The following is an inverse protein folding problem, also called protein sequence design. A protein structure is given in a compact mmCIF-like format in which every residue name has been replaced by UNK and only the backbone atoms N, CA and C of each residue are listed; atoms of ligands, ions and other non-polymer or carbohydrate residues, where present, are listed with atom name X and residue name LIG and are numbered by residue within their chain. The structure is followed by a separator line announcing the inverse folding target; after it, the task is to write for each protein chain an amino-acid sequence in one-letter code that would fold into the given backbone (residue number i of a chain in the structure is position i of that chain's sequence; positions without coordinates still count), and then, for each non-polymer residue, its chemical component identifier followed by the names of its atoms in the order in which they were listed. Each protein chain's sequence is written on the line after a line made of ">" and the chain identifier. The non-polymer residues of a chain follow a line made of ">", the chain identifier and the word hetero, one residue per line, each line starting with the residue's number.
data_IF_134791870698
#
_entry.id   IF_134791870698
#
_cell.length_a   1.000
_cell.length_b   1.000
_cell.length_c   1.000
_cell.angle_alpha   90.00
_cell.angle_beta   90.00
_cell.angle_gamma   90.00
#
_symmetry.space_group_name_H-M   'P 1'
#
loop_
_entity.id
_entity.type
_entity.pdbx_description
1 polymer ?
#
# COMPACT_ATOMS: atom_id res chain seq x y z
N UNK A 1 -27.65 -21.18 66.98
CA UNK A 1 -28.98 -20.70 66.70
C UNK A 1 -29.85 -19.55 65.75
N UNK A 2 -29.87 -20.02 64.50
CA UNK A 2 -31.10 -19.14 63.69
C UNK A 2 -30.68 -18.22 63.42
N UNK A 3 -30.21 -18.49 62.10
CA UNK A 3 -31.76 -18.17 60.57
C UNK A 3 -31.57 -16.24 60.61
N UNK A 4 -31.75 -15.99 59.32
CA UNK A 4 -32.40 -14.76 58.83
C UNK A 4 -32.32 -14.31 57.67
N UNK A 5 -32.28 -14.73 56.50
CA UNK A 5 -32.19 -14.21 54.78
C UNK A 5 -33.30 -13.02 55.24
N UNK A 6 -32.67 -11.38 54.74
CA UNK A 6 -33.53 -10.87 53.74
C UNK A 6 -33.07 -10.24 52.75
N UNK A 7 -33.85 -11.09 52.05
CA UNK A 7 -33.73 -10.17 50.16
C UNK A 7 -34.18 -8.62 50.26
N UNK A 8 -33.42 -7.55 49.38
CA UNK A 8 -34.52 -6.54 49.72
C UNK A 8 -33.67 -5.83 48.18
N UNK A 9 -35.00 -6.64 47.30
CA UNK A 9 -34.26 -6.20 45.48
C UNK A 9 -34.21 -3.65 45.73
N UNK A 10 -33.88 -3.51 45.00
CA UNK A 10 -33.70 -2.20 44.74
C UNK A 10 -33.05 -2.23 43.10
N UNK A 11 -34.50 -2.19 42.06
CA UNK A 11 -33.72 -1.51 40.78
C UNK A 11 -34.26 -0.07 40.78
N UNK A 12 -32.99 0.89 40.39
CA UNK A 12 -33.03 1.80 39.83
C UNK A 12 -32.24 1.81 39.15
N UNK A 13 -33.22 2.64 37.43
CA UNK A 13 -32.32 2.45 36.29
C UNK A 13 -32.16 4.09 36.15
N UNK A 14 -30.49 3.81 35.14
CA UNK A 14 -30.06 4.60 34.00
C UNK A 14 -30.32 6.25 33.74
N UNK A 15 -29.57 6.89 34.23
CA UNK A 15 -29.36 8.24 32.81
C UNK A 15 -28.44 8.93 33.62
N UNK A 16 -27.13 9.69 32.90
CA UNK A 16 -26.76 10.55 32.69
C UNK A 16 -24.87 10.35 32.47
N UNK A 17 -24.51 10.64 31.06
CA UNK A 17 -23.02 11.03 30.99
C UNK A 17 -22.71 9.77 30.19
N UNK A 18 -23.17 10.44 29.33
CA UNK A 18 -21.87 9.59 27.76
C UNK A 18 -20.98 11.25 27.87
N UNK A 19 -19.74 11.33 28.61
CA UNK A 19 -18.87 11.52 28.14
C UNK A 19 -17.77 11.23 27.15
N UNK A 20 -17.85 11.95 25.87
CA UNK A 20 -17.03 11.50 24.53
C UNK A 20 -15.41 11.74 25.34
N UNK A 21 -15.12 10.69 26.19
CA UNK A 21 -13.45 9.95 26.32
C UNK A 21 -12.41 10.87 24.54
N UNK A 22 -11.90 11.38 24.99
CA UNK A 22 -10.94 11.61 23.96
C UNK A 22 -9.96 10.21 23.85
N UNK A 23 -10.33 9.03 22.57
CA UNK A 23 -10.02 8.15 22.04
C UNK A 23 -7.94 8.30 22.20
N UNK A 24 -7.56 7.60 23.66
CA UNK A 24 -6.46 7.67 22.76
C UNK A 24 -5.82 6.50 22.11
N UNK A 25 -4.81 7.42 21.07
CA UNK A 25 -4.57 6.69 19.93
C UNK A 25 -4.22 4.91 20.23
N UNK A 26 -5.32 4.22 19.82
CA UNK A 26 -5.19 2.97 20.16
C UNK A 26 -4.16 2.29 19.15
N UNK A 27 -3.22 1.95 20.26
CA UNK A 27 -2.33 1.09 19.18
C UNK A 27 -2.67 0.05 18.45
N UNK A 28 -2.79 0.33 16.94
CA UNK A 28 -2.85 -1.41 16.14
C UNK A 28 -2.22 -2.53 16.51
N UNK A 29 -3.37 -3.23 16.44
CA UNK A 29 -2.68 -4.14 16.82
C UNK A 29 -1.47 -5.08 16.45
N UNK A 30 -0.47 -5.98 17.15
CA UNK A 30 0.87 -6.35 16.74
C UNK A 30 0.72 -6.76 15.69
N UNK A 31 -0.19 -7.69 14.52
CA UNK A 31 0.26 -8.35 13.70
C UNK A 31 0.08 -7.53 12.60
N UNK A 32 -0.38 -6.39 12.78
CA UNK A 32 -0.45 -4.56 11.39
C UNK A 32 1.39 -4.56 11.45
N UNK A 33 1.79 -4.22 12.07
CA UNK A 33 3.19 -3.80 11.89
C UNK A 33 4.01 -5.00 11.47
N UNK A 34 3.84 -6.26 11.54
CA UNK A 34 4.40 -7.13 10.75
C UNK A 34 4.05 -7.93 9.52
N UNK A 35 2.61 -7.69 9.08
CA UNK A 35 2.09 -7.33 7.42
C UNK A 35 1.89 -6.09 7.22
N UNK A 36 2.51 -5.06 7.59
CA UNK A 36 2.64 -3.64 6.74
C UNK A 36 4.71 -3.86 6.65
N UNK A 37 5.63 -4.52 7.31
CA UNK A 37 6.65 -4.37 7.74
C UNK A 37 6.74 -5.95 5.97
N UNK A 38 5.84 -6.86 6.04
CA UNK A 38 6.02 -7.59 4.82
C UNK A 38 5.41 -7.54 3.71
N UNK A 39 4.72 -6.36 3.63
CA UNK A 39 4.19 -5.24 2.58
C UNK A 39 5.49 -4.79 1.79
N UNK A 40 6.40 -4.31 2.61
CA UNK A 40 7.19 -2.95 2.75
C UNK A 40 8.44 -3.89 1.73
N UNK A 41 8.57 -5.43 2.37
CA UNK A 41 9.65 -6.27 1.99
C UNK A 41 9.53 -6.95 0.69
N UNK A 42 8.64 -7.00 0.31
CA UNK A 42 7.70 -7.20 -0.82
C UNK A 42 7.83 -6.20 -1.89
N UNK A 43 7.89 -4.86 -1.43
CA UNK A 43 8.02 -3.63 -2.60
C UNK A 43 6.51 -3.23 -3.01
N UNK A 44 5.34 -3.24 -1.95
CA UNK A 44 4.15 -2.97 -1.96
C UNK A 44 4.04 -1.29 -2.01
N UNK A 45 4.90 -1.33 -0.27
CA UNK A 45 5.11 0.05 0.06
C UNK A 45 6.17 0.44 0.17
N UNK A 46 6.90 1.51 0.46
CA UNK A 46 8.01 2.03 0.86
C UNK A 46 7.62 2.78 2.38
N UNK A 47 8.63 2.22 3.33
CA UNK A 47 8.96 2.59 4.44
C UNK A 47 9.94 4.09 4.77
N UNK A 48 10.54 4.03 4.43
CA UNK A 48 12.01 4.84 3.95
C UNK A 48 13.06 4.38 5.21
N UNK A 49 12.79 3.31 5.48
CA UNK A 49 13.83 2.68 6.35
C UNK A 49 13.98 3.04 7.43
N UNK A 50 12.24 3.25 7.99
CA UNK A 50 11.50 3.64 9.18
C UNK A 50 11.41 2.13 9.61
N UNK A 51 11.17 1.92 10.89
CA UNK A 51 10.45 0.65 11.77
C UNK A 51 8.76 0.88 11.05
N UNK A 52 7.66 0.21 11.12
CA UNK A 52 6.57 0.21 11.42
C UNK A 52 6.19 0.81 12.43
N UNK A 53 6.67 0.18 13.62
CA UNK A 53 6.12 0.26 14.84
C UNK A 53 6.29 2.10 14.95
N UNK A 54 7.33 2.59 14.42
CA UNK A 54 7.69 4.01 14.70
C UNK A 54 6.65 5.09 14.18
N UNK A 55 5.52 4.16 12.99
CA UNK A 55 4.82 5.51 12.51
C UNK A 55 3.29 6.00 13.50
N UNK A 56 2.98 6.65 13.02
CA UNK A 56 1.84 7.65 13.44
C UNK A 56 0.41 6.51 12.65
N UNK A 57 -1.08 6.43 13.34
CA UNK A 57 -2.10 5.76 12.94
C UNK A 57 -2.24 6.72 11.35
N UNK A 58 -2.27 7.82 11.28
CA UNK A 58 -2.39 8.26 10.34
C UNK A 58 -1.59 7.67 8.99
N UNK A 59 -0.40 7.99 8.98
CA UNK A 59 0.98 7.23 8.74
C UNK A 59 0.85 5.99 7.97
N UNK A 60 0.23 4.98 8.94
CA UNK A 60 0.09 3.60 8.71
C UNK A 60 -1.51 3.75 7.80
N UNK A 61 -2.60 4.19 8.27
CA UNK A 61 -3.88 4.36 7.17
C UNK A 61 -2.98 4.27 5.52
N UNK A 62 -2.43 5.51 5.51
CA UNK A 62 -1.91 5.93 4.42
C UNK A 62 -0.91 5.03 3.33
N UNK A 63 -0.20 4.10 4.50
CA UNK A 63 0.77 3.57 3.76
C UNK A 63 0.07 2.07 3.58
N UNK A 64 -1.30 1.59 4.34
CA UNK A 64 -2.10 0.84 3.85
C UNK A 64 -2.80 0.81 2.82
N UNK A 65 -3.28 2.31 2.98
CA UNK A 65 -4.21 2.20 1.34
C UNK A 65 -3.47 2.36 0.06
N UNK A 66 -2.37 2.89 0.36
CA UNK A 66 -0.84 2.47 -1.20
C UNK A 66 -1.09 1.13 -1.53
N UNK A 67 -0.44 0.47 -0.12
CA UNK A 67 -0.18 -1.14 -0.55
C UNK A 67 -1.31 -1.82 -0.94
N UNK A 68 -2.72 -1.72 -0.33
CA UNK A 68 -3.79 -2.30 -1.07
C UNK A 68 -3.88 -2.02 -2.35
N UNK A 69 -3.62 -0.66 -2.69
CA UNK A 69 -4.27 0.09 -4.19
C UNK A 69 -2.62 -0.64 -5.40
N UNK A 70 -1.81 -0.72 -5.01
CA UNK A 70 -0.65 -1.44 -5.53
C UNK A 70 -0.56 -3.05 -5.64
N UNK A 71 -1.24 -3.76 -4.56
CA UNK A 71 -1.62 -4.73 -4.33
C UNK A 71 -2.65 -5.16 -5.84
N UNK A 72 -3.43 -4.31 -5.84
CA UNK A 72 -4.98 -4.62 -6.43
C UNK A 72 -4.43 -4.31 -8.13
N UNK A 73 -3.54 -3.45 -8.13
CA UNK A 73 -3.03 -3.26 -9.45
C UNK A 73 -2.17 -4.41 -9.80
N UNK A 74 -1.50 -5.11 -8.94
CA UNK A 74 -0.56 -6.20 -9.49
C UNK A 74 -1.34 -7.30 -9.92
N UNK A 75 -2.56 -7.83 -8.86
CA UNK A 75 -3.41 -8.85 -9.34
C UNK A 75 -4.45 -8.63 -10.57
N UNK A 76 -4.60 -7.63 -11.27
CA UNK A 76 -5.15 -6.91 -12.48
C UNK A 76 -4.06 -7.39 -13.49
N UNK A 77 -3.10 -7.62 -13.44
CA UNK A 77 -1.76 -7.03 -14.34
C UNK A 77 -1.18 -8.47 -14.44
N UNK A 78 -0.61 -8.60 -15.77
CA UNK A 78 0.26 -9.79 -16.69
C UNK A 78 1.53 -10.54 -15.34
N UNK A 79 2.00 -11.98 -15.24
CA UNK A 79 3.05 -12.25 -14.83
C UNK A 79 4.35 -11.44 -15.11
N UNK A 80 3.96 -11.38 -16.69
CA UNK A 80 4.93 -10.51 -17.40
C UNK A 80 4.79 -8.90 -16.83
N UNK A 81 4.47 -8.28 -16.50
CA UNK A 81 4.80 -6.97 -16.07
C UNK A 81 4.75 -7.10 -14.53
N UNK A 82 4.20 -7.88 -13.87
CA UNK A 82 4.82 -7.87 -12.52
C UNK A 82 6.18 -8.60 -12.39
N UNK A 83 7.10 -9.55 -13.18
CA UNK A 83 8.58 -9.71 -13.48
C UNK A 83 8.96 -8.07 -13.84
N UNK A 84 8.79 -7.46 -14.68
CA UNK A 84 8.94 -6.26 -14.92
C UNK A 84 9.52 -5.33 -13.47
N UNK A 85 8.15 -5.32 -13.49
CA UNK A 85 8.35 -4.58 -11.89
C UNK A 85 9.33 -4.87 -10.59
N UNK A 86 9.45 -6.07 -10.61
CA UNK A 86 10.24 -6.66 -9.52
C UNK A 86 11.42 -6.43 -9.78
N UNK A 87 12.20 -6.87 -11.32
CA UNK A 87 12.99 -6.05 -11.95
C UNK A 87 13.13 -5.01 -11.58
N UNK A 88 12.31 -3.81 -11.53
CA UNK A 88 12.66 -2.70 -11.50
C UNK A 88 12.87 -2.33 -10.59
N UNK A 89 12.42 -2.73 -9.69
CA UNK A 89 12.86 -2.77 -8.00
C UNK A 89 13.71 -3.24 -7.70
N UNK A 90 14.54 -4.58 -8.11
CA UNK A 90 15.62 -4.89 -7.36
C UNK A 90 16.81 -3.65 -7.88
N UNK A 91 16.60 -3.11 -9.23
CA UNK A 91 17.73 -1.91 -9.40
C UNK A 91 17.72 -1.09 -8.78
N UNK A 92 16.36 -0.92 -8.34
CA UNK A 92 16.64 0.71 -7.35
C UNK A 92 17.06 0.63 -5.57
N UNK A 93 16.90 -1.12 -5.72
CA UNK A 93 16.93 -1.59 -4.02
C UNK A 93 18.76 -1.69 -4.02
N UNK A 94 19.34 -1.99 -5.38
CA UNK A 94 20.67 -2.54 -5.13
C UNK A 94 21.06 -1.70 -4.64
N UNK A 95 20.56 0.31 -5.58
CA UNK A 95 21.25 1.29 -5.26
C UNK A 95 20.69 1.70 -4.15
N UNK A 96 20.12 1.54 -3.58
CA UNK A 96 19.81 1.62 -1.93
C UNK A 96 20.80 1.17 -0.73
N UNK A 97 21.08 -0.45 -1.46
CA UNK A 97 22.04 -1.26 -0.45
C UNK A 97 23.37 -0.21 -0.73
N UNK A 98 24.10 -0.09 -1.93
CA UNK A 98 25.08 1.03 -2.14
C UNK A 98 25.17 2.57 -1.50
N UNK A 99 24.12 2.86 -1.52
CA UNK A 99 24.07 4.22 -0.53
C UNK A 99 24.32 3.73 1.15
N UNK A 100 23.27 3.04 1.88
CA UNK A 100 23.00 2.50 2.91
C UNK A 100 25.12 2.25 3.22
N UNK A 101 25.40 1.08 2.60
CA UNK A 101 27.02 0.88 2.68
C UNK A 101 27.21 1.61 3.16
N UNK A 102 27.94 2.76 2.10
CA UNK A 102 28.69 3.92 2.16
C UNK A 102 28.26 5.32 3.27
N UNK A 103 26.95 5.69 3.84
CA UNK A 103 26.17 5.87 4.80
C UNK A 103 27.11 5.31 6.13
N UNK A 104 26.76 3.79 6.24
CA UNK A 104 27.56 3.16 7.58
C UNK A 104 28.78 3.21 7.17
N UNK A 105 29.34 3.30 6.29
CA UNK A 105 30.87 3.50 6.81
C UNK A 105 31.42 5.06 6.99
N UNK A 106 30.33 6.09 6.42
CA UNK A 106 30.41 7.49 7.32
C UNK A 106 30.15 7.64 8.70
N UNK A 107 29.12 6.92 9.26
CA UNK A 107 28.89 6.46 10.42
C UNK A 107 29.79 6.14 11.00
N UNK A 108 30.42 4.55 10.57
CA UNK A 108 31.97 4.22 11.50
C UNK A 108 32.64 5.16 11.83
N UNK A 109 32.98 5.77 10.90
CA UNK A 109 34.07 6.57 10.73
C UNK A 109 33.90 7.24 11.70
N UNK A 110 32.77 8.50 12.19
CA UNK A 110 32.58 9.03 13.02
C UNK A 110 32.26 8.43 14.12
N UNK A 111 31.89 7.15 14.25
CA UNK A 111 32.06 6.08 16.05
C UNK A 111 33.63 5.98 15.98
N UNK A 112 34.65 5.91 15.47
CA UNK A 112 35.61 5.44 15.65
C UNK A 112 36.55 6.92 15.96
N UNK A 113 35.91 7.59 15.42
CA UNK A 113 36.73 9.15 16.02
C UNK A 113 36.10 9.74 16.99
N UNK A 114 35.09 9.68 17.50
CA UNK A 114 34.25 9.65 18.67
C UNK A 114 35.09 8.86 19.54
N UNK A 115 34.79 7.63 19.69
CA UNK A 115 35.20 6.74 20.60
C UNK A 115 36.92 7.23 20.46
N UNK A 116 37.55 7.60 19.88
CA UNK A 116 39.01 8.14 20.13
C UNK A 116 39.76 9.39 20.99
N UNK A 117 38.34 10.42 20.90
CA UNK A 117 38.32 11.20 21.20
C UNK A 117 38.05 11.23 22.96
N UNK A 118 37.27 10.27 23.04
CA UNK A 118 36.61 10.24 24.14
C UNK A 118 37.29 9.41 24.94
N UNK A 119 38.43 8.72 24.83
CA UNK A 119 39.21 8.06 25.05
C UNK A 119 39.96 8.65 25.72
N UNK A 120 40.77 9.85 24.76
CA UNK A 120 42.11 10.79 24.80
C UNK A 120 41.56 11.85 26.05
N UNK A 121 40.48 12.30 26.07
CA UNK A 121 39.55 13.22 26.95
C UNK A 121 39.94 12.65 28.52
N UNK A 122 39.57 11.34 28.23
CA UNK A 122 39.80 10.77 29.51
C UNK A 122 40.66 10.34 29.86
N UNK A 123 41.64 9.58 29.07
CA UNK A 123 43.00 9.76 29.18
C UNK A 123 43.47 11.13 30.09
N UNK A 124 43.60 12.01 29.57
CA UNK A 124 44.02 13.23 29.76
C UNK A 124 43.65 14.02 31.22
N UNK A 125 42.27 13.70 31.42
CA UNK A 125 41.40 14.02 32.56
C UNK A 125 42.16 13.05 33.87
N UNK A 126 42.20 11.71 33.59
CA UNK A 126 43.18 10.65 34.42
C UNK A 126 44.27 11.00 34.88
N UNK A 127 45.26 11.35 34.07
CA UNK A 127 47.25 11.68 33.84
C UNK A 127 47.14 13.04 34.60
N UNK A 128 46.13 13.92 34.45
CA UNK A 128 46.03 15.21 35.57
C UNK A 128 45.19 15.20 36.96
N UNK A 129 44.86 14.22 36.87
CA UNK A 129 44.34 13.66 38.66
C UNK A 129 45.54 13.25 39.41
N UNK A 130 46.15 12.26 38.32
CA UNK A 130 47.12 11.20 39.06
C UNK A 130 48.36 12.07 39.07
N UNK A 131 48.59 13.65 38.63
CA UNK A 131 49.55 14.51 38.87
C UNK A 131 49.58 15.33 40.36
N UNK A 132 48.13 15.43 40.78
CA UNK A 132 47.76 15.77 41.98
C UNK A 132 47.14 17.00 41.82
N UNK A 133 46.65 17.55 40.60
CA UNK A 133 46.04 18.87 40.24
C UNK A 133 44.82 18.74 40.38
N UNK A 134 44.64 19.33 41.58
CA UNK A 134 43.51 19.41 42.42
C UNK A 134 42.81 20.43 42.21
N UNK A 135 43.43 21.59 41.16
CA UNK A 135 42.81 23.02 41.30
C UNK A 135 41.28 23.03 40.55
N UNK A 136 40.27 23.50 40.66
CA UNK A 136 38.92 23.27 40.31
C UNK A 136 38.92 24.00 38.39
N UNK A 137 39.57 25.15 38.95
CA UNK A 137 40.11 26.00 37.52
C UNK A 137 40.53 24.95 36.06
N UNK A 138 41.20 23.96 36.56
CA UNK A 138 42.31 23.41 35.54
C UNK A 138 41.63 21.86 35.62
N UNK A 139 40.81 21.35 36.51
CA UNK A 139 39.97 20.34 36.53
C UNK A 139 38.60 20.21 36.10
N UNK A 140 37.64 21.21 36.30
CA UNK A 140 36.56 21.49 35.56
C UNK A 140 36.22 21.75 34.03
N UNK A 141 36.98 22.08 33.87
CA UNK A 141 37.11 22.07 31.88
C UNK A 141 37.21 20.57 31.16
N UNK A 142 38.16 20.15 32.09
CA UNK A 142 39.05 18.16 31.84
C UNK A 142 37.73 17.51 32.33
N UNK A 143 36.77 17.89 33.25
CA UNK A 143 35.85 16.59 33.26
C UNK A 143 34.73 17.56 32.41
N UNK A 144 34.46 18.61 32.29
CA UNK A 144 33.54 19.02 30.60
C UNK A 144 33.43 18.42 29.82
N UNK A 145 35.14 18.51 29.20
CA UNK A 145 35.91 17.96 27.93
C UNK A 145 34.83 16.74 27.90
N UNK A 146 35.42 15.87 29.13
CA UNK A 146 35.61 14.15 29.02
C UNK A 146 33.62 14.16 29.07
N UNK A 147 32.84 14.40 29.48
CA UNK A 147 32.09 14.48 29.70
C UNK A 147 30.87 14.80 28.13
N UNK A 148 31.22 15.82 27.75
CA UNK A 148 30.60 16.31 26.22
C UNK A 148 31.84 15.09 25.44
N UNK A 149 32.69 14.91 25.15
CA UNK A 149 32.89 13.18 24.38
C UNK A 149 32.40 11.82 24.92
N UNK A 150 32.00 12.09 26.01
CA UNK A 150 30.99 10.62 25.88
C UNK A 150 30.04 10.94 25.40
N UNK A 151 29.07 11.88 25.71
CA UNK A 151 27.74 12.06 25.00
C UNK A 151 28.02 11.84 23.56
N UNK A 152 28.98 12.55 23.08
CA UNK A 152 29.00 12.92 21.77
C UNK A 152 29.23 11.39 20.94
N UNK A 153 30.40 10.25 21.98
CA UNK A 153 30.30 8.96 21.86
C UNK A 153 28.94 8.28 21.79
N UNK A 154 28.41 8.40 22.61
CA UNK A 154 26.30 7.65 22.90
C UNK A 154 26.01 8.18 21.91
N UNK A 155 25.57 9.22 20.92
CA UNK A 155 25.59 9.96 19.95
C UNK A 155 25.74 8.87 18.51
N UNK A 156 27.42 9.06 18.54
CA UNK A 156 27.73 8.48 17.30
C UNK A 156 27.06 6.97 17.37
N UNK A 157 27.64 6.57 18.41
CA UNK A 157 26.83 4.68 18.59
C UNK A 157 25.51 4.52 18.34
N UNK A 158 24.68 5.14 18.98
CA UNK A 158 23.32 4.87 18.06
C UNK A 158 23.04 5.56 17.00
N UNK A 159 23.71 6.62 16.15
CA UNK A 159 23.49 6.67 14.64
C UNK A 159 24.32 5.63 13.48
N UNK A 160 25.02 5.18 14.11
CA UNK A 160 26.14 3.73 13.78
C UNK A 160 25.00 2.50 13.45
N UNK A 161 25.05 2.63 14.56
CA UNK A 161 24.04 1.23 15.22
C UNK A 161 22.35 1.02 14.26
N UNK A 162 22.16 2.57 13.92
CA UNK A 162 21.02 2.50 12.90
C UNK A 162 21.11 2.45 11.63
N UNK A 163 21.91 3.16 11.18
CA UNK A 163 22.50 3.31 10.12
C UNK A 163 23.23 1.78 9.58
N UNK A 164 23.69 0.63 10.85
CA UNK A 164 23.96 -0.67 10.51
C UNK A 164 22.49 -1.74 10.07
N UNK A 165 21.92 -1.52 10.88
CA UNK A 165 20.22 -1.83 10.55
C UNK A 165 19.51 -1.45 9.49
N UNK A 166 19.66 -0.38 9.18
CA UNK A 166 18.80 -0.02 8.07
C UNK A 166 19.58 -0.80 6.73
N UNK A 167 20.95 -0.27 6.46
CA UNK A 167 21.77 -1.79 5.60
C UNK A 167 21.52 -2.91 5.94
N UNK A 168 21.41 -3.69 6.58
CA UNK A 168 21.19 -5.16 7.02
C UNK A 168 19.80 -5.60 6.32
N UNK A 169 18.88 -4.59 6.97
CA UNK A 169 17.22 -4.51 6.48
C UNK A 169 16.78 -4.96 4.99
N UNK A 170 18.09 -3.56 4.23
CA UNK A 170 17.77 -3.36 2.96
C UNK A 170 18.56 -4.38 1.77
N UNK A 171 19.53 -4.89 2.92
CA UNK A 171 20.38 -6.09 2.12
C UNK A 171 19.41 -7.65 2.29
N UNK A 172 18.62 -7.86 3.15
CA UNK A 172 17.68 -8.58 3.33
C UNK A 172 16.27 -8.73 2.61
N UNK A 173 16.07 -7.50 2.19
CA UNK A 173 14.77 -6.71 1.41
C UNK A 173 15.28 -7.40 -0.13
N UNK A 174 16.42 -6.96 -0.35
CA UNK A 174 17.03 -7.24 -2.06
C UNK A 174 17.12 -8.63 -2.24
N UNK A 175 17.72 -9.68 -1.24
CA UNK A 175 17.74 -10.75 -1.86
C UNK A 175 16.17 -11.22 -1.71
N UNK A 176 15.10 -11.28 -1.02
CA UNK A 176 14.02 -11.42 -1.23
C UNK A 176 13.29 -11.36 -2.49
N UNK A 177 13.96 -9.83 -3.60
CA UNK A 177 13.10 -9.53 -4.37
C UNK A 177 14.32 -10.56 -5.49
N UNK A 178 15.20 -11.10 -5.42
CA UNK A 178 15.97 -11.33 -6.06
C UNK A 178 15.37 -13.09 -5.81
N UNK A 179 14.90 -13.43 -5.15
CA UNK A 179 14.68 -14.81 -5.09
C UNK A 179 12.54 -15.03 -5.46
N UNK A 180 12.31 -13.49 -5.60
CA UNK A 180 10.89 -13.48 -6.32
C UNK A 180 11.39 -13.07 -7.59
N UNK A 181 12.25 -12.72 -8.12
CA UNK A 181 12.17 -12.33 -9.46
C UNK A 181 12.46 -14.08 -10.06
N UNK A 182 13.41 -14.65 -9.72
CA UNK A 182 13.66 -16.12 -10.13
C UNK A 182 12.32 -17.10 -9.78
N UNK A 183 11.41 -16.95 -9.13
CA UNK A 183 10.29 -17.16 -8.80
C UNK A 183 9.63 -17.44 -10.20
N UNK A 184 9.54 -16.26 -10.21
CA UNK A 184 8.47 -15.39 -11.28
C UNK A 184 8.90 -15.81 -12.79
N UNK A 185 10.77 -16.10 -12.97
CA UNK A 185 11.16 -16.24 -14.18
C UNK A 185 10.47 -17.59 -14.63
N UNK A 186 10.67 -18.46 -13.07
CA UNK A 186 10.44 -20.05 -13.41
C UNK A 186 9.33 -20.16 -14.11
N UNK A 187 8.34 -19.48 -13.46
CA UNK A 187 6.15 -19.27 -13.75
C UNK A 187 6.68 -18.87 -15.27
N UNK A 188 7.15 -17.96 -15.86
CA UNK A 188 7.27 -17.48 -17.10
C UNK A 188 7.29 -18.52 -18.08
N UNK A 189 8.60 -19.13 -17.89
CA UNK A 189 9.18 -20.09 -18.43
C UNK A 189 8.51 -21.61 -18.51
N UNK A 190 7.82 -21.91 -17.37
CA UNK A 190 6.63 -22.86 -17.26
C UNK A 190 5.32 -22.89 -18.08
N UNK A 191 4.63 -21.51 -18.45
CA UNK A 191 3.44 -20.91 -18.64
C UNK A 191 3.45 -21.01 -19.92
N UNK A 192 4.68 -21.38 -20.75
CA UNK A 192 5.12 -21.59 -21.73
C UNK A 192 4.38 -22.87 -22.21
N UNK A 193 4.18 -24.10 -21.29
CA UNK A 193 3.98 -24.93 -21.89
C UNK A 193 2.34 -25.56 -21.97
N UNK A 194 1.81 -25.60 -23.02
CA UNK A 194 0.57 -25.84 -23.55
C UNK A 194 -0.48 -26.30 -22.94
N UNK A 195 0.03 -26.93 -22.05
CA UNK A 195 -0.92 -27.15 -20.49
C UNK A 195 -1.83 -26.25 -19.76
N UNK A 196 -2.70 -25.91 -20.03
CA UNK A 196 -4.14 -24.63 -19.25
C UNK A 196 -3.32 -23.66 -18.98
N UNK A 197 -4.20 -22.68 -19.35
CA UNK A 197 -4.20 -21.30 -18.70
C UNK A 197 -4.97 -21.55 -17.45
N UNK A 198 -4.15 -21.77 -16.51
CA UNK A 198 -4.89 -21.56 -15.04
C UNK A 198 -4.75 -20.15 -14.83
N UNK A 199 -5.63 -19.25 -14.07
CA UNK A 199 -5.41 -18.13 -13.76
C UNK A 199 -4.37 -18.13 -12.12
N UNK A 200 -3.26 -18.27 -12.76
CA UNK A 200 -1.89 -18.42 -11.67
C UNK A 200 -2.00 -16.66 -11.24
N UNK A 201 -2.38 -16.99 -10.02
CA UNK A 201 -2.79 -15.55 -9.10
C UNK A 201 -1.28 -14.72 -9.08
N UNK A 202 -0.74 -13.78 -9.73
CA UNK A 202 -0.02 -12.56 -9.66
C UNK A 202 0.58 -12.62 -8.35
N UNK A 203 -0.50 -12.58 -7.49
CA UNK A 203 0.10 -12.09 -6.33
C UNK A 203 0.05 -13.36 -5.04
N UNK A 204 0.34 -13.77 -4.38
CA UNK A 204 1.13 -14.46 -3.62
C UNK A 204 -0.15 -14.89 -2.18
N UNK A 205 -0.72 -15.68 -2.05
CA UNK A 205 -2.28 -16.16 -1.49
C UNK A 205 -1.42 -15.51 -0.11
N UNK A 206 -0.82 -15.48 0.90
CA UNK A 206 -0.21 -14.79 1.99
C UNK A 206 -0.49 -13.63 1.68
N UNK A 207 -0.05 -12.62 0.74
CA UNK A 207 -0.53 -11.49 0.75
C UNK A 207 -1.47 -10.99 0.53
N UNK A 208 -2.55 -11.90 -0.21
CA UNK A 208 -3.96 -11.36 -0.41
C UNK A 208 -4.51 -11.60 0.91
N UNK A 209 -4.39 -12.66 1.62
CA UNK A 209 -4.93 -12.54 3.11
C UNK A 209 -4.69 -11.53 4.06
N UNK A 210 -2.87 -11.13 4.32
CA UNK A 210 -2.79 -10.11 4.43
C UNK A 210 -3.66 -8.80 4.27
N UNK A 211 -3.57 -8.40 3.12
CA UNK A 211 -4.44 -7.39 2.62
C UNK A 211 -6.05 -7.44 2.93
N UNK A 212 -6.44 -8.63 2.86
CA UNK A 212 -8.10 -8.36 3.76
C UNK A 212 -8.07 -8.03 4.63
N UNK A 213 -7.55 -8.77 5.97
CA UNK A 213 -7.29 -8.67 6.98
C UNK A 213 -6.72 -7.02 7.38
N UNK A 214 -6.23 -6.09 6.48
CA UNK A 214 -5.75 -4.69 6.56
C UNK A 214 -6.89 -4.13 6.31
N UNK A 215 -7.53 -4.50 5.56
CA UNK A 215 -9.00 -3.89 5.17
C UNK A 215 -9.68 -3.81 6.05
N UNK A 216 -10.15 -5.06 6.62
CA UNK A 216 -11.16 -5.48 7.66
C UNK A 216 -9.97 -4.25 8.76
N UNK A 217 -9.20 -4.80 9.70
CA UNK A 217 -8.54 -4.04 10.49
C UNK A 217 -8.85 -2.16 10.57
N UNK A 218 -8.39 -1.50 9.01
CA UNK A 218 -8.73 -0.47 9.09
C UNK A 218 -10.00 0.22 8.01
N UNK A 219 -10.80 -0.81 7.99
CA UNK A 219 -12.13 -0.25 7.36
C UNK A 219 -12.44 1.05 7.32
N UNK A 220 -12.76 1.88 8.85
CA UNK A 220 -13.32 3.00 9.23
C UNK A 220 -12.24 4.07 8.91
N UNK A 221 -10.62 3.92 8.71
CA UNK A 221 -10.07 4.53 8.70
C UNK A 221 -9.70 5.17 7.07
N UNK A 222 -9.74 3.72 6.10
CA UNK A 222 -9.85 3.83 4.79
C UNK A 222 -11.06 3.97 4.18
N UNK A 223 -12.41 4.06 4.58
CA UNK A 223 -13.70 4.88 4.41
C UNK A 223 -12.98 6.55 4.79
N UNK A 224 -12.62 7.06 5.81
CA UNK A 224 -12.85 8.41 6.01
C UNK A 224 -11.26 8.84 5.11
N UNK A 225 -10.64 8.65 5.00
CA UNK A 225 -9.91 8.36 3.61
C UNK A 225 -10.11 8.50 2.24
N UNK A 226 -11.54 8.22 2.10
CA UNK A 226 -11.94 8.13 0.82
C UNK A 226 -11.55 7.20 0.07
N UNK A 227 -10.84 6.35 0.43
CA UNK A 227 -9.89 5.16 -0.37
C UNK A 227 -11.11 4.06 -0.98
N UNK A 228 -12.00 4.33 -0.23
CA UNK A 228 -13.23 2.78 -0.47
C UNK A 228 -13.86 3.70 -1.81
N UNK A 229 -14.06 4.65 -1.80
CA UNK A 229 -14.70 5.29 -2.80
C UNK A 229 -13.86 5.15 -4.36
N UNK A 230 -12.63 5.18 -3.93
CA UNK A 230 -11.84 5.05 -5.02
C UNK A 230 -11.56 3.87 -5.72
N UNK A 231 -11.26 2.95 -4.51
CA UNK A 231 -11.60 0.90 -4.62
C UNK A 231 -12.40 1.02 -5.24
N UNK A 232 -13.79 1.28 -5.18
CA UNK A 232 -14.74 0.84 -5.85
C UNK A 232 -15.10 1.71 -7.35
N UNK A 233 -14.65 2.87 -7.62
CA UNK A 233 -14.32 3.46 -8.86
C UNK A 233 -13.52 2.81 -9.59
N UNK A 234 -12.33 2.41 -9.48
CA UNK A 234 -11.37 1.74 -10.12
C UNK A 234 -12.07 0.51 -10.48
N UNK A 235 -12.61 -0.14 -9.31
CA UNK A 235 -14.06 -1.37 -9.76
C UNK A 235 -14.41 -1.64 -11.08
N UNK A 236 -15.69 -0.38 -10.78
CA UNK A 236 -16.59 -0.01 -12.19
C UNK A 236 -16.16 -0.18 -13.32
N UNK A 237 -14.53 0.55 -13.40
CA UNK A 237 -13.72 0.83 -14.71
C UNK A 237 -13.37 -0.29 -15.24
N UNK A 238 -13.01 -1.65 -14.04
CA UNK A 238 -12.17 -2.15 -14.78
C UNK A 238 -13.78 -3.66 -14.93
N UNK A 239 -14.62 -3.51 -14.37
CA UNK A 239 -16.30 -4.25 -14.41
C UNK A 239 -16.15 -4.83 -15.39
N UNK A 240 -16.12 -6.65 -15.87
CA UNK A 240 -16.45 -6.62 -16.85
C UNK A 240 -18.00 -6.40 -17.56
N UNK A 241 -18.52 -5.39 -18.04
CA UNK A 241 -19.88 -5.21 -18.26
C UNK A 241 -19.92 -5.47 -19.59
N UNK A 242 -20.34 -7.29 -19.38
CA UNK A 242 -20.66 -7.55 -20.70
C UNK A 242 -22.49 -6.29 -21.50
N UNK A 243 -21.64 -5.92 -22.28
CA UNK A 243 -22.32 -5.03 -23.47
C UNK A 243 -23.77 -6.06 -23.28
N UNK A 244 -25.16 -5.74 -23.10
CA UNK A 244 -25.86 -6.31 -23.72
C UNK A 244 -26.15 -6.96 -25.22
N UNK A 245 -26.23 -7.94 -25.34
CA UNK A 245 -25.86 -8.09 -26.93
C UNK A 245 -27.03 -7.33 -27.60
N UNK A 246 -26.66 -6.89 -28.57
CA UNK A 246 -27.77 -6.06 -29.52
C UNK A 246 -28.15 -7.13 -30.57
N UNK A 247 -29.91 -7.30 -30.23
CA UNK A 247 -30.35 -7.95 -31.16
C UNK A 247 -30.32 -7.61 -32.41
N UNK A 248 -29.02 -9.19 -33.20
CA UNK A 248 -29.33 -8.74 -34.40
C UNK A 248 -30.29 -8.08 -35.10
N UNK A 249 -30.81 -7.19 -35.87
CA UNK A 249 -31.68 -6.80 -36.55
C UNK A 249 -32.36 -8.13 -37.91
N UNK A 250 -33.37 -9.01 -37.18
CA UNK A 250 -33.37 -10.55 -37.90
C UNK A 250 -34.12 -10.06 -39.36
N UNK A 251 -34.76 -8.69 -39.37
CA UNK A 251 -35.67 -8.63 -40.81
C UNK A 251 -35.96 -7.35 -40.94
N UNK A 252 -35.38 -6.58 -42.46
CA UNK A 252 -35.53 -5.37 -42.70
C UNK A 252 -36.62 -5.45 -44.35
N UNK A 253 -37.96 -4.83 -43.77
CA UNK A 253 -39.10 -5.30 -44.72
C UNK A 253 -38.78 -3.69 -45.51
N UNK A 254 -38.24 -3.86 -46.42
CA UNK A 254 -38.39 -2.43 -47.16
C UNK A 254 -39.61 -2.80 -48.55
N UNK A 255 -40.82 -2.09 -48.16
CA UNK A 255 -42.10 -2.26 -48.91
C UNK A 255 -42.63 -0.83 -49.63
N UNK A 256 -42.64 -1.07 -51.05
CA UNK A 256 -42.72 0.05 -51.71
C UNK A 256 -44.60 -0.52 -52.45
N UNK A 257 -45.33 0.40 -51.84
CA UNK A 257 -46.37 -0.28 -52.66
C UNK A 257 -47.04 1.13 -53.71
N UNK A 258 -47.47 0.53 -54.59
CA UNK A 258 -47.81 0.85 -55.48
C UNK A 258 -49.40 1.04 -56.16
N UNK A 259 -50.40 1.97 -56.46
CA UNK A 259 -51.46 2.19 -56.86
C UNK A 259 -51.89 3.55 -58.22
N UNK A 260 -52.08 2.52 -58.91
CA UNK A 260 -52.53 3.16 -60.25
C UNK A 260 -53.89 3.02 -60.17
N UNK A 261 -54.50 4.00 -59.95
CA UNK A 261 -56.59 4.24 -60.49
C UNK A 261 -55.99 4.69 -61.59
N UNK A 262 -57.65 3.99 -62.58
CA UNK A 262 -58.07 4.52 -63.54
C UNK A 262 -59.11 4.51 -63.67
N UNK A 263 -59.72 5.99 -63.76
CA UNK A 263 -61.27 5.89 -64.08
C UNK A 263 -61.17 6.36 -65.43
N UNK A 264 -61.90 6.00 -66.31
CA UNK A 264 -62.13 6.04 -68.11
C UNK A 264 -64.11 6.11 -68.03
N UNK A 265 -64.21 7.41 -67.84
CA UNK A 265 -65.73 7.95 -68.75
C UNK A 265 -65.94 8.47 -69.69
N UNK A 266 -66.41 7.88 -70.44
CA UNK A 266 -66.72 8.10 -71.75
C UNK A 266 -66.81 9.12 -72.52
N UNK A 267 -66.38 9.15 -73.69
CA UNK A 267 -66.62 9.56 -75.07
C UNK A 267 -66.01 11.82 -74.30
N UNK A 268 -64.81 11.65 -73.82
CA UNK A 268 -64.12 12.91 -74.09
C UNK A 268 -62.76 12.67 -73.74
N UNK A 269 -61.63 12.56 -74.28
CA UNK A 269 -59.85 12.23 -74.02
C UNK A 269 -59.41 13.53 -72.76
N UNK A 270 -60.03 13.18 -71.61
CA UNK A 270 -58.67 13.61 -70.42
C UNK A 270 -58.07 12.19 -69.90
N UNK A 271 -56.44 12.44 -70.06
CA UNK A 271 -56.82 10.89 -69.29
C UNK A 271 -56.00 11.79 -67.99
N UNK A 272 -56.84 11.81 -66.84
CA UNK A 272 -56.30 11.93 -65.73
C UNK A 272 -56.13 10.94 -64.73
N UNK A 273 -54.78 10.49 -64.48
CA UNK A 273 -54.29 9.49 -64.05
C UNK A 273 -53.15 9.95 -62.98
N UNK A 274 -54.01 9.21 -61.66
CA UNK A 274 -53.54 9.97 -60.26
C UNK A 274 -52.88 8.86 -59.71
N UNK A 275 -51.11 8.78 -59.85
CA UNK A 275 -50.24 7.95 -58.86
C UNK A 275 -50.03 8.13 -57.27
N UNK A 276 -50.04 7.50 -56.35
CA UNK A 276 -49.35 7.78 -55.45
C UNK A 276 -48.15 6.72 -55.26
N UNK A 277 -47.23 6.81 -54.77
CA UNK A 277 -46.37 6.30 -54.24
C UNK A 277 -45.49 6.48 -52.45
N UNK A 278 -46.43 5.66 -51.56
CA UNK A 278 -45.86 5.55 -51.13
C UNK A 278 -44.65 4.46 -50.37
N UNK A 279 -43.83 5.26 -49.44
CA UNK A 279 -42.55 4.44 -48.97
C UNK A 279 -43.06 4.02 -47.71
N UNK A 280 -43.05 3.05 -46.98
CA UNK A 280 -42.77 2.81 -45.84
C UNK A 280 -41.83 2.14 -45.00
N UNK A 281 -40.94 3.00 -44.14
CA UNK A 281 -39.74 1.78 -43.09
C UNK A 281 -40.28 2.32 -41.76
N UNK A 282 -41.44 1.05 -41.31
CA UNK A 282 -41.47 0.79 -40.13
C UNK A 282 -39.89 0.55 -39.18
N UNK A 283 -39.77 1.81 -38.12
CA UNK A 283 -38.92 1.50 -37.39
C UNK A 283 -39.52 0.23 -35.99
N UNK A 284 -38.50 -1.06 -36.24
CA UNK A 284 -38.85 -1.78 -35.48
C UNK A 284 -37.81 -1.53 -34.00
N UNK A 285 -38.11 -1.36 -32.74
CA UNK A 285 -37.74 -1.71 -32.14
C UNK A 285 -38.20 -3.05 -31.24
#
# INVERSE_FOLDING_TARGET
>A
MSNGHYRAAAVLCITGGILPMPAAAQAAAPWVYDAVEELANDGYIDLGGRDASTLSEKELTELVAQGLHEIDRVQQGTLADEYGRVTALMVRDEMHVKLYREQEQIARRNYDQALRASRHAEETLARQSMRGVNRLEVMRPLQARAEAARTHLTSAARDYALTQMRREKRELAYEKLKERQSRLLTRLTAAESPSGREDVSVVRPQVMDAAARLRAEFIENLAASGYTDRENAEQQLYAPVLLPDVPEKRLKIDGQVRLDTRHSTGKESSKDRTRIRARIYPDYN
#
